data_IF_703989953742
#
_entry.id   IF_703989953742
#
_cell.length_a   1.000
_cell.length_b   1.000
_cell.length_c   1.000
_cell.angle_alpha   90.00
_cell.angle_beta   90.00
_cell.angle_gamma   90.00
#
_symmetry.space_group_name_H-M   'P 1'
#
loop_
_entity.id
_entity.type
_entity.pdbx_description
1 polymer ?
#
# COMPACT_ATOMS: atom_id res chain seq x y z
N UNK A 1 -29.67 -5.10 -11.77
CA UNK A 1 -29.81 -6.44 -11.98
C UNK A 1 -28.99 -7.13 -12.50
N UNK A 2 -28.41 -6.27 -14.06
CA UNK A 2 -27.28 -6.97 -15.00
C UNK A 2 -26.10 -7.11 -14.50
N UNK A 3 -25.53 -6.10 -13.38
CA UNK A 3 -24.48 -6.67 -12.74
C UNK A 3 -24.40 -7.42 -11.79
N UNK A 4 -24.86 -7.82 -11.13
CA UNK A 4 -25.25 -9.32 -10.41
C UNK A 4 -24.78 -10.61 -11.40
N UNK A 5 -25.77 -10.81 -12.44
CA UNK A 5 -25.53 -12.14 -13.21
C UNK A 5 -23.85 -12.04 -13.96
N UNK A 6 -23.59 -10.68 -14.15
CA UNK A 6 -21.64 -10.90 -14.79
C UNK A 6 -20.71 -11.48 -13.80
N UNK A 7 -21.07 -10.51 -12.49
CA UNK A 7 -20.34 -11.00 -11.70
C UNK A 7 -19.91 -12.68 -11.48
N UNK A 8 -21.26 -13.22 -11.18
CA UNK A 8 -21.86 -14.71 -10.86
C UNK A 8 -21.00 -15.36 -12.07
N UNK A 9 -21.53 -15.04 -13.51
CA UNK A 9 -20.46 -15.59 -14.57
C UNK A 9 -19.33 -15.58 -14.41
N UNK A 10 -18.72 -14.59 -13.75
CA UNK A 10 -17.04 -14.66 -14.10
C UNK A 10 -16.35 -15.43 -12.60
N UNK A 11 -17.18 -15.12 -11.62
CA UNK A 11 -16.68 -15.93 -10.32
C UNK A 11 -16.58 -17.76 -10.81
N UNK A 12 -17.86 -18.21 -11.60
CA UNK A 12 -17.97 -19.28 -11.92
C UNK A 12 -17.06 -19.71 -13.23
N UNK A 13 -16.78 -19.01 -14.36
CA UNK A 13 -15.30 -19.51 -14.87
C UNK A 13 -14.30 -19.39 -14.27
N UNK A 14 -13.69 -18.78 -13.20
CA UNK A 14 -12.56 -18.23 -12.30
C UNK A 14 -12.65 -19.71 -11.45
N UNK A 15 -13.44 -19.83 -10.99
CA UNK A 15 -13.33 -21.12 -10.10
C UNK A 15 -13.43 -22.39 -11.07
N UNK A 16 -14.01 -22.53 -12.25
CA UNK A 16 -14.08 -23.77 -12.93
C UNK A 16 -12.26 -23.98 -13.33
N UNK A 17 -11.55 -22.86 -13.84
CA UNK A 17 -10.42 -22.68 -14.63
C UNK A 17 -9.50 -23.19 -13.42
N UNK A 18 -9.43 -22.68 -12.42
CA UNK A 18 -8.35 -23.02 -10.89
C UNK A 18 -8.72 -24.57 -10.80
N UNK A 19 -9.84 -24.79 -10.71
CA UNK A 19 -10.47 -26.35 -10.50
C UNK A 19 -9.61 -27.30 -11.47
N UNK A 20 -9.15 -26.86 -12.28
CA UNK A 20 -8.21 -27.57 -13.59
C UNK A 20 -6.98 -27.83 -12.99
N UNK A 21 -6.94 -26.77 -11.72
CA UNK A 21 -5.27 -27.25 -11.20
C UNK A 21 -4.75 -27.72 -10.10
N UNK A 22 -6.08 -28.24 -9.26
CA UNK A 22 -6.37 -29.01 -7.97
C UNK A 22 -6.49 -27.02 -6.81
N UNK A 23 -6.80 -25.82 -7.55
CA UNK A 23 -6.95 -25.02 -6.35
C UNK A 23 -8.43 -24.43 -6.49
N UNK A 24 -8.55 -24.17 -5.56
CA UNK A 24 -9.85 -24.03 -5.05
C UNK A 24 -10.13 -22.34 -5.22
N UNK A 25 -10.83 -21.60 -5.10
CA UNK A 25 -11.10 -20.13 -5.07
C UNK A 25 -12.05 -20.03 -3.85
N UNK A 26 -11.98 -19.40 -3.39
CA UNK A 26 -12.88 -18.87 -2.53
C UNK A 26 -13.70 -17.47 -3.03
N UNK A 27 -15.10 -18.14 -3.13
CA UNK A 27 -15.95 -17.57 -3.34
C UNK A 27 -17.20 -16.79 -2.20
N UNK A 28 -17.82 -15.71 -1.85
CA UNK A 28 -17.74 -15.23 -3.08
C UNK A 28 -16.28 -13.92 -3.13
N UNK A 29 -16.27 -13.97 -4.01
CA UNK A 29 -14.80 -12.98 -4.71
C UNK A 29 -14.67 -11.54 -4.20
N UNK A 30 -13.66 -11.12 -3.17
CA UNK A 30 -13.52 -9.67 -2.74
C UNK A 30 -13.70 -8.65 -4.00
N UNK A 31 -14.96 -7.74 -3.49
CA UNK A 31 -15.32 -6.72 -4.14
C UNK A 31 -14.42 -5.29 -3.70
N UNK A 32 -14.35 -4.20 -4.24
CA UNK A 32 -13.92 -2.99 -3.76
C UNK A 32 -14.21 -2.32 -4.61
N UNK A 33 -14.41 -1.11 -4.51
CA UNK A 33 -14.53 -0.22 -5.56
C UNK A 33 -12.91 0.59 -5.95
N UNK A 34 -13.11 1.21 -7.25
CA UNK A 34 -12.05 2.11 -7.88
C UNK A 34 -11.50 3.08 -6.22
N UNK A 35 -12.38 3.77 -6.10
CA UNK A 35 -11.65 4.48 -5.03
C UNK A 35 -11.39 4.15 -4.20
N UNK A 36 -11.63 2.83 -3.51
CA UNK A 36 -11.11 2.23 -2.20
C UNK A 36 -9.85 1.64 -2.97
N UNK A 37 -9.66 0.76 -4.41
CA UNK A 37 -8.49 0.45 -4.77
C UNK A 37 -7.60 1.63 -4.71
N UNK A 38 -7.60 2.58 -5.19
CA UNK A 38 -6.68 4.06 -5.09
C UNK A 38 -6.37 4.24 -4.24
N UNK A 39 -7.21 4.33 -2.99
CA UNK A 39 -7.05 4.81 -1.44
C UNK A 39 -5.73 4.02 -0.71
N UNK A 40 -6.06 3.00 -0.74
CA UNK A 40 -5.85 1.77 -0.10
C UNK A 40 -4.53 1.00 -1.01
N UNK A 41 -3.82 1.41 -1.92
CA UNK A 41 -3.00 0.56 -2.85
C UNK A 41 -2.51 1.13 -4.03
N UNK A 42 -3.27 2.45 -4.29
CA UNK A 42 -2.35 3.24 -5.46
C UNK A 42 -2.75 2.88 -6.25
N UNK A 43 -3.65 1.92 -7.07
CA UNK A 43 -3.44 1.19 -8.58
C UNK A 43 -4.88 0.45 -8.26
N UNK A 44 -5.73 0.41 -9.57
CA UNK A 44 -6.52 -0.16 -10.09
C UNK A 44 -6.43 -1.72 -10.19
N UNK A 45 -5.49 -2.27 -9.70
CA UNK A 45 -5.14 -3.78 -10.16
C UNK A 45 -4.14 -4.15 -8.84
N UNK A 46 -4.90 -3.92 -7.74
CA UNK A 46 -4.09 -4.27 -6.45
C UNK A 46 -3.72 -5.58 -6.18
N UNK A 47 -2.32 -6.18 -6.02
CA UNK A 47 -2.22 -7.25 -5.19
C UNK A 47 -2.82 -7.24 -3.72
N UNK A 48 -3.44 -7.78 -3.17
CA UNK A 48 -3.53 -8.24 -1.80
C UNK A 48 -3.26 -9.22 -1.43
N UNK A 49 -1.93 -10.40 -1.67
CA UNK A 49 -1.24 -10.93 -1.60
C UNK A 49 -0.41 -11.00 -0.21
N UNK A 50 0.21 -9.39 -0.59
CA UNK A 50 1.31 -8.82 0.43
C UNK A 50 0.67 -8.11 1.44
N UNK A 51 -0.43 -7.87 1.61
CA UNK A 51 -1.08 -7.13 3.03
C UNK A 51 -0.71 -5.80 3.01
N UNK A 52 0.28 -5.24 2.63
CA UNK A 52 0.46 -3.76 2.40
C UNK A 52 -0.05 -2.76 2.08
N UNK A 53 -1.11 -2.20 2.56
CA UNK A 53 -1.94 -0.62 2.83
C UNK A 53 -1.31 0.88 2.97
N UNK A 54 -1.85 1.53 1.84
CA UNK A 54 -1.59 3.15 2.38
C UNK A 54 -2.59 3.32 3.56
N UNK A 55 -1.60 4.15 4.35
CA UNK A 55 -1.90 4.80 5.60
C UNK A 55 -2.04 6.24 5.43
N UNK A 56 -3.75 6.66 5.37
CA UNK A 56 -3.31 8.23 5.54
C UNK A 56 -3.14 8.47 6.56
N UNK A 57 -2.28 9.99 6.92
CA UNK A 57 -1.83 10.62 8.05
C UNK A 57 -2.12 11.75 7.94
N UNK A 58 -2.71 12.29 6.74
CA UNK A 58 -2.98 13.60 6.29
C UNK A 58 -4.24 14.80 7.69
N UNK A 59 -4.43 14.04 8.31
CA UNK A 59 -5.11 14.72 9.41
C UNK A 59 -3.73 14.68 10.88
N UNK A 60 -2.78 13.40 11.24
CA UNK A 60 -2.18 13.53 11.69
C UNK A 60 -0.87 14.75 11.57
N UNK A 61 -1.01 14.97 10.40
CA UNK A 61 0.26 15.99 9.63
C UNK A 61 -0.07 17.11 9.70
N UNK A 62 -1.92 17.43 10.17
CA UNK A 62 -2.08 18.92 9.47
C UNK A 62 -1.49 20.07 10.38
N UNK A 63 -1.43 19.84 11.17
CA UNK A 63 -0.42 21.44 11.93
C UNK A 63 0.98 21.46 11.60
N UNK A 64 1.52 20.32 11.62
CA UNK A 64 3.14 19.81 11.80
C UNK A 64 3.54 21.04 11.16
N UNK A 65 4.96 21.66 11.68
CA UNK A 65 5.97 22.60 11.41
C UNK A 65 7.01 22.34 10.29
N UNK A 66 6.64 20.87 9.75
CA UNK A 66 7.90 20.20 8.92
C UNK A 66 7.33 20.09 7.55
N UNK A 67 7.59 21.21 6.88
CA UNK A 67 7.07 21.74 5.52
C UNK A 67 6.86 20.57 4.31
N UNK A 68 7.76 19.49 4.66
CA UNK A 68 7.62 18.47 3.68
C UNK A 68 6.37 17.71 3.84
N UNK A 69 5.12 17.50 4.87
CA UNK A 69 4.06 17.01 5.74
C UNK A 69 2.54 17.99 5.28
N UNK A 70 3.69 19.67 5.11
CA UNK A 70 2.25 20.26 4.66
C UNK A 70 1.56 19.85 3.38
N UNK A 71 1.16 19.45 3.03
CA UNK A 71 0.58 18.57 1.72
C UNK A 71 -1.48 18.43 1.73
N UNK A 72 -1.91 18.57 0.69
CA UNK A 72 -3.32 17.87 1.07
C UNK A 72 -3.57 16.63 1.20
N UNK A 73 -2.27 15.92 1.16
CA UNK A 73 -2.39 14.39 1.33
C UNK A 73 -1.03 14.26 1.63
N UNK A 74 -1.07 13.20 2.95
CA UNK A 74 -0.21 12.75 3.25
C UNK A 74 -0.25 11.08 3.71
N UNK A 75 0.34 10.42 2.40
CA UNK A 75 -0.33 8.79 2.61
C UNK A 75 1.35 8.41 3.02
N UNK A 76 1.00 7.37 3.77
CA UNK A 76 2.39 6.38 4.25
C UNK A 76 1.94 4.48 4.24
N UNK A 77 3.28 4.01 3.69
CA UNK A 77 3.03 2.11 4.23
C UNK A 77 3.73 1.75 4.75
N UNK A 78 3.73 1.17 5.30
CA UNK A 78 4.23 0.55 6.83
C UNK A 78 4.79 -0.78 6.33
N UNK A 79 6.31 -1.05 6.36
CA UNK A 79 7.08 -2.26 6.04
C UNK A 79 7.38 -2.84 7.09
N UNK A 80 6.66 -4.15 7.78
CA UNK A 80 7.39 -5.22 8.52
C UNK A 80 8.37 -5.55 8.55
N UNK A 81 9.26 -5.62 9.51
CA UNK A 81 10.94 -5.60 9.14
C UNK A 81 11.74 -5.09 8.44
N UNK A 82 11.08 -3.51 7.89
CA UNK A 82 12.03 -2.76 7.52
C UNK A 82 13.24 -2.04 8.03
N UNK A 83 12.94 -2.35 9.62
CA UNK A 83 14.03 -1.78 10.23
C UNK A 83 15.48 -2.14 10.37
N UNK A 84 15.24 -3.45 9.87
CA UNK A 84 16.75 -4.59 9.54
C UNK A 84 17.00 -4.45 8.46
N UNK A 85 16.82 -2.99 7.33
CA UNK A 85 17.02 -3.27 5.69
C UNK A 85 18.46 -2.61 5.93
N UNK A 86 19.41 -2.70 5.13
CA UNK A 86 20.68 -1.95 4.97
C UNK A 86 20.20 -0.45 4.38
N UNK A 87 20.98 0.84 5.59
CA UNK A 87 20.64 1.88 4.47
C UNK A 87 21.05 2.20 3.37
N UNK A 88 21.68 1.49 2.72
CA UNK A 88 21.71 1.60 1.08
C UNK A 88 20.75 1.53 -0.25
N UNK A 89 19.97 0.45 1.24
CA UNK A 89 18.82 -0.28 0.19
C UNK A 89 17.86 0.78 0.30
N UNK A 90 17.30 1.64 1.60
CA UNK A 90 16.67 2.53 1.53
C UNK A 90 16.68 3.49 0.42
N UNK A 91 18.08 4.42 1.03
CA UNK A 91 18.62 5.15 0.15
C UNK A 91 18.21 4.64 -1.44
N UNK A 92 18.28 3.54 -1.59
CA UNK A 92 17.91 3.28 -3.37
C UNK A 92 16.55 3.40 -3.85
N UNK A 93 15.50 2.87 -2.92
CA UNK A 93 14.19 3.24 -2.50
C UNK A 93 13.60 4.64 -2.71
N UNK A 94 14.53 5.55 -2.18
CA UNK A 94 14.32 7.13 -2.18
C UNK A 94 14.79 7.29 -3.56
N UNK A 95 15.91 7.12 -4.23
CA UNK A 95 16.12 7.42 -5.77
C UNK A 95 14.65 6.28 -6.69
N UNK A 96 14.65 5.58 -7.01
CA UNK A 96 13.52 4.28 -7.18
C UNK A 96 12.36 5.56 -7.19
N UNK A 97 12.21 6.07 -6.04
CA UNK A 97 10.59 7.04 -5.89
C UNK A 97 11.00 8.00 -6.65
N UNK A 98 11.89 9.05 -6.68
CA UNK A 98 12.11 9.84 -7.43
C UNK A 98 12.58 10.09 -9.19
N UNK A 99 12.88 8.60 -9.45
CA UNK A 99 12.54 8.52 -10.53
C UNK A 99 11.16 7.99 -11.35
N UNK A 100 10.14 7.91 -10.61
CA UNK A 100 8.81 7.83 -10.63
C UNK A 100 7.98 8.95 -10.83
N UNK A 101 8.76 10.10 -10.29
CA UNK A 101 8.19 11.64 -9.90
C UNK A 101 7.67 11.97 -8.92
N UNK A 102 8.15 11.26 -7.52
CA UNK A 102 7.88 11.48 -5.66
C UNK A 102 9.38 12.52 -5.93
N UNK A 103 8.79 13.69 -5.28
CA UNK A 103 9.41 14.50 -4.68
C UNK A 103 11.10 14.01 -3.99
N UNK A 104 10.59 13.01 -2.91
CA UNK A 104 11.34 12.09 -2.11
C UNK A 104 10.47 10.92 -1.49
N UNK A 105 10.90 10.10 -0.99
CA UNK A 105 10.46 9.04 0.15
C UNK A 105 10.88 9.44 1.30
N UNK A 106 9.96 10.17 2.29
CA UNK A 106 10.58 10.02 3.90
C UNK A 106 10.54 8.76 4.66
N UNK A 107 11.27 8.21 5.35
CA UNK A 107 11.55 7.06 6.20
C UNK A 107 11.65 7.65 7.91
N UNK A 108 11.06 6.42 8.40
CA UNK A 108 11.31 6.25 10.10
C UNK A 108 11.58 4.93 10.24
N UNK A 109 12.52 4.75 10.74
CA UNK A 109 13.07 3.14 11.22
C UNK A 109 12.06 3.01 12.96
N UNK A 110 11.25 2.35 13.11
CA UNK A 110 10.85 1.59 14.31
C UNK A 110 11.71 0.27 14.11
N UNK A 111 12.67 0.75 16.23
CA UNK A 111 13.15 -0.08 16.48
C UNK A 111 12.40 -1.32 17.30
N UNK A 112 13.02 -1.86 18.02
CA UNK A 112 12.52 -3.29 18.62
C UNK A 112 11.81 -2.65 19.52
N UNK A 113 12.24 -1.74 20.36
CA UNK A 113 11.88 -1.10 21.25
C UNK A 113 11.03 0.34 21.63
N UNK A 114 10.29 0.29 20.64
CA UNK A 114 9.44 1.28 19.65
C UNK A 114 10.73 2.51 19.73
N UNK A 115 11.77 2.88 19.62
CA UNK A 115 12.58 4.05 19.69
C UNK A 115 12.55 4.38 17.92
N UNK A 116 11.94 5.59 17.47
CA UNK A 116 12.34 6.17 16.39
C UNK A 116 13.38 6.87 15.75
N UNK A 117 14.14 6.07 14.74
CA UNK A 117 15.39 6.57 14.27
C UNK A 117 15.27 6.90 12.52
N UNK A 118 15.94 7.50 11.83
CA UNK A 118 15.68 7.91 10.99
C UNK A 118 16.07 9.58 10.30
N UNK A 119 16.12 10.32 8.83
CA UNK A 119 16.05 10.97 8.56
C UNK A 119 15.20 12.69 9.43
N UNK A 120 13.89 11.15 9.59
CA UNK A 120 12.42 12.34 9.93
C UNK A 120 12.05 11.68 11.57
N UNK A 121 12.70 11.20 11.72
CA UNK A 121 12.44 11.39 13.22
C UNK A 121 12.38 12.25 14.75
N UNK A 122 13.25 13.58 13.95
CA UNK A 122 13.61 14.55 15.06
C UNK A 122 13.18 15.15 14.62
N UNK A 123 11.73 15.36 13.81
CA UNK A 123 11.07 16.79 13.18
C UNK A 123 9.67 16.14 14.34
#
# INVERSE_FOLDING_TARGET
>A
MEEAGGVLLGEAIVKALWSLIDVEVPTPIRRMTYAEAMEKYGSDKPDLRFGLELTDLTEYFKDTPFRVFQNEYVGAVVMPGGASQARRTLDAWQEWAKQRGAKGLAYVLIQEDGELTGPVSKN
#
